data_IF_235723915467
#
_entry.id   IF_235723915467
#
_cell.length_a   1.000
_cell.length_b   1.000
_cell.length_c   1.000
_cell.angle_alpha   90.00
_cell.angle_beta   90.00
_cell.angle_gamma   90.00
#
_symmetry.space_group_name_H-M   'P 1'
#
loop_
_entity.id
_entity.type
_entity.pdbx_description
1 polymer ?
#
# COMPACT_ATOMS: atom_id res chain seq x y z
N UNK A 1 35.33 20.07 53.77
CA UNK A 1 34.05 21.58 53.42
C UNK A 1 33.82 21.60 52.05
N UNK A 2 33.18 22.03 51.42
CA UNK A 2 32.58 22.80 50.23
C UNK A 2 33.31 21.72 48.33
N UNK A 3 32.24 20.72 47.59
CA UNK A 3 31.21 21.68 46.68
C UNK A 3 31.88 22.62 45.90
N UNK A 4 31.86 22.69 44.74
CA UNK A 4 31.93 22.84 43.08
C UNK A 4 31.70 21.99 42.14
N UNK A 5 30.83 21.33 41.60
CA UNK A 5 29.65 22.13 40.53
C UNK A 5 30.71 22.10 39.39
N UNK A 6 30.49 21.71 38.45
CA UNK A 6 30.89 22.60 36.68
C UNK A 6 30.66 21.34 36.25
N UNK A 7 28.84 21.76 36.14
CA UNK A 7 27.63 21.40 34.83
C UNK A 7 28.59 21.63 33.26
N UNK A 8 28.74 21.10 32.52
CA UNK A 8 28.95 21.47 31.14
C UNK A 8 27.90 20.61 30.39
N UNK A 9 26.69 21.52 29.98
CA UNK A 9 25.52 21.09 28.91
C UNK A 9 25.95 20.70 27.51
N UNK A 10 25.84 19.20 27.29
CA UNK A 10 26.48 19.11 26.16
C UNK A 10 25.23 18.44 25.46
N UNK A 11 24.31 19.94 24.71
CA UNK A 11 23.12 19.61 23.96
C UNK A 11 23.48 19.00 22.67
N UNK A 12 23.32 17.81 22.60
CA UNK A 12 23.65 17.52 21.30
C UNK A 12 22.31 16.77 20.79
N UNK A 13 21.88 17.68 19.57
CA UNK A 13 20.82 17.82 18.57
C UNK A 13 20.26 16.28 17.78
N UNK A 14 20.06 15.12 18.63
CA UNK A 14 19.33 14.48 17.67
C UNK A 14 18.41 14.18 16.47
N UNK A 15 18.64 14.64 15.67
CA UNK A 15 17.77 14.88 14.64
C UNK A 15 16.95 13.57 14.38
N UNK A 16 15.79 13.68 14.50
CA UNK A 16 14.69 13.00 14.12
C UNK A 16 14.45 12.53 12.84
N UNK A 17 14.98 11.83 12.48
CA UNK A 17 15.12 10.68 11.18
C UNK A 17 13.92 10.10 11.06
N UNK A 18 12.42 10.97 10.97
CA UNK A 18 11.80 10.24 10.12
C UNK A 18 11.28 9.70 9.11
N UNK A 19 11.27 8.50 9.10
CA UNK A 19 11.39 8.12 7.75
C UNK A 19 9.91 8.48 6.86
N UNK A 20 9.83 9.33 6.33
CA UNK A 20 8.72 9.59 5.49
C UNK A 20 8.39 7.95 4.03
N UNK A 21 7.14 7.47 4.89
CA UNK A 21 6.95 6.63 3.42
C UNK A 21 6.45 7.23 3.06
N UNK A 22 7.02 7.74 1.58
CA UNK A 22 5.83 8.78 0.78
C UNK A 22 5.24 7.65 0.26
N UNK A 23 3.62 8.04 0.41
CA UNK A 23 2.53 7.56 0.02
C UNK A 23 2.28 7.75 -1.82
N UNK A 24 2.88 7.27 -2.54
CA UNK A 24 3.02 7.35 -3.75
C UNK A 24 1.49 7.47 -4.67
N UNK A 25 0.88 8.62 -4.40
CA UNK A 25 -0.14 8.75 -4.74
C UNK A 25 -0.34 8.93 -6.90
N UNK A 26 -1.44 8.19 -7.02
CA UNK A 26 -1.48 7.93 -8.69
C UNK A 26 -1.20 9.93 -8.74
N UNK A 27 -0.50 10.54 -9.84
CA UNK A 27 -0.21 11.89 -10.08
C UNK A 27 -1.10 11.66 -11.55
N UNK A 28 -2.03 12.95 -11.98
CA UNK A 28 -2.16 13.46 -13.16
C UNK A 28 -1.11 14.02 -13.47
N UNK A 29 -0.65 13.60 -14.54
CA UNK A 29 0.57 14.19 -15.97
C UNK A 29 0.27 14.72 -16.37
N UNK A 30 1.09 15.84 -17.22
CA UNK A 30 0.95 16.64 -18.50
C UNK A 30 0.90 15.88 -19.65
N UNK A 31 0.64 14.65 -19.53
CA UNK A 31 1.36 13.37 -20.85
C UNK A 31 -0.21 13.41 -20.89
N UNK A 32 -0.31 13.66 -22.24
CA UNK A 32 -2.01 13.18 -23.01
C UNK A 32 -2.00 11.77 -23.33
N UNK A 33 -2.79 11.46 -23.93
CA UNK A 33 -3.25 10.06 -24.17
C UNK A 33 -2.81 9.43 -25.63
N UNK A 34 -2.34 11.27 -26.50
CA UNK A 34 -1.91 11.12 -27.72
C UNK A 34 -0.48 11.02 -27.57
N UNK A 35 0.22 11.16 -26.30
CA UNK A 35 1.53 10.92 -26.26
C UNK A 35 2.55 9.84 -25.55
N UNK A 36 1.14 8.71 -25.09
CA UNK A 36 1.84 6.99 -24.83
C UNK A 36 1.88 6.74 -26.22
N UNK A 37 3.23 6.25 -26.08
CA UNK A 37 3.42 4.84 -26.98
C UNK A 37 3.60 3.53 -26.73
N UNK A 38 2.17 3.62 -27.49
CA UNK A 38 1.59 2.16 -26.98
C UNK A 38 2.53 0.81 -27.98
N UNK A 39 2.37 -0.02 -27.39
CA UNK A 39 3.57 -1.45 -28.04
C UNK A 39 2.43 -1.85 -28.86
N UNK A 40 2.80 -2.96 -29.46
CA UNK A 40 2.21 -3.68 -30.64
C UNK A 40 1.38 -4.28 -30.23
N UNK A 41 1.45 -5.27 -28.66
CA UNK A 41 0.94 -5.76 -28.69
C UNK A 41 -0.89 -5.09 -28.24
N UNK A 42 -0.45 -3.90 -27.53
CA UNK A 42 -1.78 -3.18 -26.97
C UNK A 42 -2.28 -2.91 -28.08
N UNK A 43 -2.18 -2.23 -28.86
CA UNK A 43 -2.54 -1.69 -30.40
C UNK A 43 -3.54 -2.91 -30.81
N UNK A 44 -2.99 -4.09 -30.60
CA UNK A 44 -3.52 -4.96 -31.58
C UNK A 44 -5.04 -5.33 -30.83
N UNK A 45 -4.99 -5.74 -29.37
CA UNK A 45 -5.87 -5.81 -28.37
C UNK A 45 -6.89 -4.78 -28.28
N UNK A 46 -6.25 -3.89 -28.56
CA UNK A 46 -7.11 -2.54 -28.51
C UNK A 46 -7.28 -1.83 -29.43
N UNK A 47 -7.71 -1.53 -30.96
CA UNK A 47 -7.71 -0.59 -31.64
C UNK A 47 -7.85 0.69 -31.43
N UNK A 48 -9.29 0.32 -31.02
CA UNK A 48 -9.95 1.64 -30.26
C UNK A 48 -8.82 2.34 -29.37
N UNK A 49 -7.98 2.19 -28.32
CA UNK A 49 -7.66 2.24 -27.03
C UNK A 49 -7.36 4.15 -27.29
N UNK A 50 -7.34 4.59 -28.56
CA UNK A 50 -6.93 6.33 -28.16
C UNK A 50 -8.46 6.77 -28.33
N UNK A 51 -9.73 6.33 -28.81
CA UNK A 51 -11.07 6.67 -28.97
C UNK A 51 -11.73 6.61 -26.94
N UNK A 52 -10.90 5.75 -26.52
CA UNK A 52 -11.27 4.96 -25.29
C UNK A 52 -10.83 5.96 -23.92
N UNK A 53 -9.07 6.76 -24.35
CA UNK A 53 -8.49 6.96 -23.47
C UNK A 53 -9.18 8.34 -22.90
N UNK A 54 -9.21 8.81 -21.61
CA UNK A 54 -10.12 9.85 -20.97
C UNK A 54 -8.46 11.06 -20.40
N UNK A 55 -7.89 10.27 -19.69
CA UNK A 55 -6.59 10.53 -19.19
C UNK A 55 -5.35 9.48 -18.83
N UNK A 56 -4.27 10.23 -18.63
CA UNK A 56 -3.12 9.52 -18.33
C UNK A 56 -2.92 9.80 -17.02
N UNK A 57 -2.27 8.54 -16.28
CA UNK A 57 -1.57 8.52 -14.92
C UNK A 57 -0.13 7.67 -14.57
N UNK A 58 0.56 8.80 -14.01
CA UNK A 58 2.26 8.24 -13.58
C UNK A 58 1.61 6.95 -12.21
N UNK A 59 2.21 5.86 -12.06
CA UNK A 59 2.69 5.55 -11.19
C UNK A 59 3.66 4.27 -11.01
N UNK A 60 4.47 4.61 -10.43
CA UNK A 60 6.15 4.05 -9.81
C UNK A 60 6.64 3.94 -11.48
N UNK A 61 6.32 5.04 -11.81
CA UNK A 61 7.64 5.59 -13.17
C UNK A 61 6.87 4.75 -14.47
N UNK A 62 5.85 4.37 -14.21
CA UNK A 62 5.09 3.54 -15.52
C UNK A 62 3.79 4.51 -15.84
N UNK A 63 3.45 4.54 -16.83
CA UNK A 63 2.35 5.15 -17.48
C UNK A 63 1.09 4.35 -17.83
N UNK A 64 -0.04 4.89 -17.11
CA UNK A 64 -1.31 4.02 -17.38
C UNK A 64 -1.98 4.88 -18.07
N UNK A 65 -2.93 4.32 -19.01
CA UNK A 65 -4.30 5.02 -19.55
C UNK A 65 -5.41 4.77 -18.72
N UNK A 66 -6.56 5.68 -18.34
CA UNK A 66 -7.54 5.74 -17.81
C UNK A 66 -8.63 5.49 -19.35
N UNK A 67 -9.58 4.42 -18.70
CA UNK A 67 -10.25 4.45 -19.38
C UNK A 67 -11.72 3.59 -19.38
N UNK A 68 -12.76 4.07 -19.61
CA UNK A 68 -14.21 3.19 -18.57
C UNK A 68 -14.39 2.36 -19.78
N UNK A 69 -14.52 0.99 -19.53
CA UNK A 69 -15.21 -0.28 -19.66
C UNK A 69 -16.33 -0.60 -19.18
N UNK A 70 -17.54 -1.02 -20.23
CA UNK A 70 -18.41 -1.79 -19.85
C UNK A 70 -18.49 -3.46 -19.47
N UNK A 71 -18.71 -4.23 -18.75
CA UNK A 71 -18.73 -6.01 -18.28
C UNK A 71 -19.71 -5.97 -19.21
N UNK A 72 -19.70 -6.55 -20.40
CA UNK A 72 -20.38 -7.93 -21.32
C UNK A 72 -20.68 -9.03 -20.44
N UNK A 73 -19.77 -9.72 -19.76
CA UNK A 73 -19.87 -10.93 -19.15
C UNK A 73 -18.47 -11.50 -18.04
N UNK A 74 -18.46 -11.97 -17.33
CA UNK A 74 -17.19 -12.69 -16.57
C UNK A 74 -18.11 -14.25 -16.63
N UNK A 75 -16.68 -15.25 -16.91
CA UNK A 75 -16.59 -16.69 -16.99
C UNK A 75 -15.34 -17.04 -16.07
N UNK A 76 -15.50 -17.17 -14.89
CA UNK A 76 -14.29 -17.36 -13.68
C UNK A 76 -13.35 -16.03 -13.45
N UNK A 77 -12.49 -16.21 -14.00
CA UNK A 77 -11.34 -15.32 -13.67
C UNK A 77 -11.19 -14.48 -15.19
N UNK A 78 -11.73 -14.58 -16.42
CA UNK A 78 -12.28 -14.02 -17.81
C UNK A 78 -12.94 -13.14 -17.74
N UNK A 79 -12.59 -12.00 -18.35
CA UNK A 79 -13.64 -10.73 -18.27
C UNK A 79 -13.82 -10.38 -19.68
N UNK A 80 -15.04 -9.98 -20.05
CA UNK A 80 -15.30 -9.65 -21.64
C UNK A 80 -15.95 -8.15 -21.70
N UNK A 81 -15.10 -7.05 -22.10
CA UNK A 81 -15.77 -5.96 -21.43
C UNK A 81 -15.88 -4.97 -23.13
N UNK A 82 -16.61 -4.44 -22.72
CA UNK A 82 -16.90 -2.96 -24.26
C UNK A 82 -16.22 -1.77 -23.71
N UNK A 83 -15.11 -1.10 -24.42
CA UNK A 83 -14.50 0.32 -23.63
C UNK A 83 -15.83 1.44 -24.19
N UNK A 84 -16.24 2.71 -23.52
CA UNK A 84 -16.64 3.41 -23.59
C UNK A 84 -16.12 4.64 -24.16
N UNK A 85 -16.11 5.26 -25.48
CA UNK A 85 -15.35 6.24 -26.27
C UNK A 85 -15.77 7.33 -25.96
N UNK A 86 -14.96 8.41 -25.86
CA UNK A 86 -15.14 9.43 -25.29
C UNK A 86 -16.31 10.30 -26.06
N UNK A 87 -16.57 10.14 -27.01
CA UNK A 87 -17.80 9.96 -27.91
C UNK A 87 -19.28 9.75 -27.86
N UNK A 88 -19.13 8.81 -26.56
CA UNK A 88 -20.03 7.93 -26.07
C UNK A 88 -20.76 7.12 -26.47
N UNK A 89 -20.21 6.46 -27.61
CA UNK A 89 -20.34 5.06 -28.25
C UNK A 89 -19.43 4.44 -27.58
N UNK A 90 -19.85 3.27 -28.09
CA UNK A 90 -19.62 1.79 -27.54
C UNK A 90 -18.48 1.06 -28.66
N UNK A 91 -17.35 0.80 -27.98
CA UNK A 91 -16.19 0.28 -28.73
C UNK A 91 -16.25 -1.38 -28.96
N UNK A 92 -15.70 -2.10 -29.43
CA UNK A 92 -15.78 -3.44 -29.74
C UNK A 92 -15.38 -4.65 -28.48
N UNK A 93 -16.14 -5.65 -28.78
CA UNK A 93 -16.02 -6.27 -27.09
C UNK A 93 -15.27 -6.97 -27.54
N UNK A 94 -13.90 -7.11 -26.08
CA UNK A 94 -13.03 -7.72 -26.06
C UNK A 94 -12.66 -8.62 -24.86
N UNK A 95 -11.61 -9.62 -24.99
CA UNK A 95 -11.49 -10.59 -23.62
C UNK A 95 -10.56 -10.42 -22.83
N UNK A 96 -10.48 -10.41 -21.15
CA UNK A 96 -8.86 -10.29 -21.09
C UNK A 96 -9.03 -11.58 -19.86
N UNK A 97 -7.65 -11.96 -19.47
CA UNK A 97 -7.60 -12.94 -18.63
C UNK A 97 -7.05 -12.13 -17.25
N UNK A 98 -8.18 -12.19 -16.76
CA UNK A 98 -7.18 -11.46 -15.13
C UNK A 98 -6.87 -12.33 -14.07
N UNK A 99 -5.73 -11.84 -13.50
CA UNK A 99 -5.17 -12.32 -11.94
C UNK A 99 -5.95 -12.45 -11.15
N UNK A 100 -6.02 -13.57 -10.89
CA UNK A 100 -6.71 -14.02 -9.31
C UNK A 100 -7.01 -12.75 -7.90
N UNK A 101 -5.95 -12.30 -7.96
CA UNK A 101 -5.78 -10.89 -7.18
C UNK A 101 -6.26 -9.45 -7.30
N UNK A 102 -6.56 -9.90 -8.91
CA UNK A 102 -7.31 -8.12 -9.04
C UNK A 102 -8.27 -8.19 -8.59
N UNK A 103 -8.82 -6.76 -8.62
CA UNK A 103 -9.93 -5.75 -7.52
C UNK A 103 -10.49 -4.94 -8.73
N UNK A 104 -11.30 -4.86 -8.71
CA UNK A 104 -12.40 -3.52 -9.12
C UNK A 104 -12.52 -2.89 -7.99
N UNK A 105 -12.73 -1.52 -7.92
CA UNK A 105 -13.14 -0.67 -6.93
C UNK A 105 -14.86 0.07 -7.63
N UNK A 106 -15.51 0.14 -7.18
CA UNK A 106 -16.76 0.56 -7.55
C UNK A 106 -17.45 0.93 -6.30
N UNK A 107 -17.63 2.37 -5.86
CA UNK A 107 -17.93 2.85 -5.19
C UNK A 107 -17.53 2.56 -4.06
N UNK A 108 -16.11 2.87 -3.26
CA UNK A 108 -15.41 2.68 -2.25
C UNK A 108 -15.00 0.95 -1.77
N UNK A 109 -15.55 -0.06 -2.75
CA UNK A 109 -15.99 -1.22 -2.57
C UNK A 109 -14.71 -1.77 -3.53
N UNK A 110 -14.36 -2.78 -2.95
CA UNK A 110 -13.57 -3.77 -3.52
C UNK A 110 -14.20 -5.31 -4.25
N UNK A 111 -14.48 -5.52 -5.65
CA UNK A 111 -15.03 -6.71 -5.80
C UNK A 111 -14.01 -7.72 -6.58
N UNK A 112 -14.25 -9.03 -6.80
CA UNK A 112 -13.65 -9.62 -7.52
C UNK A 112 -13.79 -9.47 -8.69
N UNK A 113 -13.24 -10.41 -10.08
CA UNK A 113 -13.77 -10.41 -11.40
C UNK A 113 -15.10 -11.10 -11.35
N UNK A 114 -15.31 -12.01 -10.91
CA UNK A 114 -16.09 -13.03 -10.48
C UNK A 114 -17.75 -12.74 -9.92
N UNK A 115 -17.26 -11.71 -9.31
CA UNK A 115 -18.45 -10.62 -8.80
C UNK A 115 -18.83 -9.60 -9.34
N UNK A 116 -18.35 -9.23 -10.67
CA UNK A 116 -18.75 -8.31 -11.33
C UNK A 116 -19.82 -8.78 -12.16
N UNK A 117 -20.70 -7.77 -12.01
CA UNK A 117 -22.36 -8.25 -13.40
C UNK A 117 -22.14 -7.66 -14.68
N UNK A 118 -23.13 -8.16 -15.23
CA UNK A 118 -23.27 -7.63 -16.69
C UNK A 118 -23.89 -6.13 -16.61
N UNK A 119 -22.97 -5.14 -17.20
CA UNK A 119 -23.43 -3.74 -17.25
C UNK A 119 -22.65 -2.63 -16.47
N UNK A 120 -22.37 -3.39 -15.43
CA UNK A 120 -21.11 -2.42 -14.64
C UNK A 120 -20.65 -1.86 -15.29
N UNK A 121 -19.96 -0.25 -15.43
CA UNK A 121 -19.12 0.40 -15.25
C UNK A 121 -18.06 0.66 -14.82
N UNK A 122 -16.93 0.29 -15.42
CA UNK A 122 -15.75 0.47 -14.25
C UNK A 122 -14.53 1.37 -14.79
N UNK A 123 -13.87 2.06 -14.16
CA UNK A 123 -12.93 2.46 -14.62
C UNK A 123 -11.83 1.78 -14.52
N UNK A 124 -10.84 1.65 -15.52
CA UNK A 124 -10.00 0.89 -15.23
C UNK A 124 -8.25 1.45 -16.28
N UNK A 125 -7.30 0.80 -15.65
CA UNK A 125 -6.02 1.01 -15.70
C UNK A 125 -4.64 1.12 -17.06
N UNK A 126 -4.96 0.93 -18.15
CA UNK A 126 -4.30 0.26 -19.31
C UNK A 126 -3.16 0.87 -19.30
N UNK A 127 -2.01 -0.35 -18.51
CA UNK A 127 -0.78 0.34 -18.92
C UNK A 127 0.04 0.16 -20.77
N UNK A 128 0.78 1.14 -21.29
CA UNK A 128 1.59 1.61 -22.13
C UNK A 128 2.27 0.32 -23.60
N UNK A 129 2.65 -0.66 -22.37
CA UNK A 129 3.70 -1.87 -22.69
C UNK A 129 3.15 -3.27 -22.83
N UNK A 130 2.01 -2.97 -22.22
CA UNK A 130 1.29 -4.80 -22.12
C UNK A 130 -0.08 -4.50 -21.99
N UNK A 131 -0.75 -5.60 -22.24
CA UNK A 131 -1.81 -5.89 -22.35
C UNK A 131 -2.62 -6.38 -20.66
N UNK A 132 -3.28 -5.23 -20.47
CA UNK A 132 -3.40 -5.66 -18.49
C UNK A 132 -4.84 -4.88 -18.19
N UNK A 133 -5.66 -4.68 -17.35
CA UNK A 133 -5.91 -4.07 -16.66
C UNK A 133 -5.72 -3.94 -15.59
N UNK A 134 -5.42 -2.91 -14.91
CA UNK A 134 -4.60 -2.63 -13.56
C UNK A 134 -6.37 -1.90 -13.04
N UNK A 135 -6.40 -1.84 -11.97
CA UNK A 135 -7.41 -1.61 -11.21
C UNK A 135 -6.49 -0.90 -9.89
N UNK A 136 -6.29 0.77 -9.75
CA UNK A 136 -5.34 1.05 -8.36
C UNK A 136 -7.02 1.28 -7.43
N UNK A 137 -6.55 1.31 -6.15
CA UNK A 137 -7.51 1.89 -5.00
C UNK A 137 -6.91 2.78 -4.78
N UNK A 138 -8.00 4.02 -5.15
CA UNK A 138 -8.35 5.35 -4.89
C UNK A 138 -8.15 5.61 -2.91
N UNK A 139 -8.49 4.17 -2.56
CA UNK A 139 -8.50 4.49 -0.94
C UNK A 139 -7.36 3.09 -0.29
N UNK A 140 -6.77 4.22 0.11
CA UNK A 140 -5.97 3.35 1.53
C UNK A 140 -7.09 3.39 2.72
N UNK A 141 -6.74 1.79 2.95
CA UNK A 141 -7.77 1.17 4.17
C UNK A 141 -8.30 2.82 4.76
N UNK A 142 -9.69 2.83 4.57
CA UNK A 142 -10.50 3.54 5.47
C UNK A 142 -10.44 3.36 6.96
N UNK A 143 -9.96 4.87 7.48
CA UNK A 143 -10.13 4.56 9.46
C UNK A 143 -11.29 5.58 10.01
N UNK A 144 -12.06 4.81 9.04
CA UNK A 144 -13.35 4.58 9.38
C UNK A 144 -14.66 3.77 9.61
N UNK A 145 -13.38 2.98 9.87
CA UNK A 145 -14.59 1.55 11.38
C UNK A 145 -14.03 2.29 12.85
N UNK A 146 -14.04 3.81 12.88
CA UNK A 146 -13.64 3.93 14.26
C UNK A 146 -15.60 3.70 14.83
N UNK A 147 -15.27 2.49 15.40
CA UNK A 147 -16.30 2.40 16.68
C UNK A 147 -15.84 3.76 17.72
N UNK A 148 -16.45 4.62 17.53
CA UNK A 148 -16.37 6.03 18.42
C UNK A 148 -16.71 4.96 19.92
N UNK A 149 -16.02 4.41 20.98
CA UNK A 149 -16.26 4.51 21.72
C UNK A 149 -15.13 5.77 22.88
N UNK A 150 -16.35 6.80 22.53
CA UNK A 150 -15.92 7.96 23.58
C UNK A 150 -16.88 7.23 24.75
N UNK A 151 -15.93 6.64 25.29
CA UNK A 151 -16.19 6.79 26.76
C UNK A 151 -14.91 7.25 28.01
N UNK A 152 -15.36 9.01 27.78
CA UNK A 152 -14.69 9.43 29.11
C UNK A 152 -13.98 8.93 29.57
N UNK A 153 -12.67 9.22 30.00
CA UNK A 153 -11.72 9.59 30.72
C UNK A 153 -11.58 8.04 32.45
N UNK A 154 -10.51 7.48 31.92
CA UNK A 154 -10.03 6.72 33.13
C UNK A 154 -8.47 6.34 32.77
N UNK A 155 -7.19 7.41 33.18
CA UNK A 155 -6.04 7.00 33.26
C UNK A 155 -5.79 5.75 33.65
N UNK A 156 -5.74 4.77 32.90
CA UNK A 156 -4.98 3.33 33.16
C UNK A 156 -3.47 3.46 33.02
N UNK A 157 -3.03 3.32 34.51
CA UNK A 157 -1.17 3.39 34.83
C UNK A 157 -0.56 2.77 33.92
N UNK A 158 0.65 2.96 33.59
CA UNK A 158 1.32 2.22 32.96
C UNK A 158 2.10 1.24 33.43
N UNK A 159 1.68 -0.29 33.60
CA UNK A 159 2.15 -1.04 34.44
C UNK A 159 3.22 -2.00 33.54
N UNK A 160 4.23 -1.21 33.07
CA UNK A 160 5.72 -1.77 32.71
C UNK A 160 6.29 -1.62 34.28
N UNK A 161 6.05 -2.86 35.14
CA UNK A 161 6.50 -3.06 36.03
C UNK A 161 8.43 -3.28 35.63
N UNK A 162 8.66 -2.52 36.77
CA UNK A 162 10.71 -2.84 36.60
C UNK A 162 11.40 -4.26 37.18
N UNK A 163 10.53 -5.16 36.42
CA UNK A 163 10.91 -6.21 37.33
C UNK A 163 11.85 -7.05 36.69
N UNK A 164 11.83 -6.44 35.07
CA UNK A 164 12.85 -6.75 34.22
C UNK A 164 14.88 -6.80 34.50
N UNK A 165 14.20 -4.94 35.54
CA UNK A 165 15.49 -4.96 36.00
C UNK A 165 15.97 -5.78 36.89
N UNK A 166 15.61 -6.14 37.81
CA UNK A 166 15.71 -6.86 38.99
C UNK A 166 16.32 -8.25 38.39
N UNK A 167 15.68 -8.93 37.54
CA UNK A 167 15.78 -10.04 36.77
C UNK A 167 17.25 -9.69 36.39
N UNK A 168 17.87 -8.50 35.51
CA UNK A 168 19.01 -8.88 34.91
C UNK A 168 20.02 -8.95 36.10
N UNK A 169 20.01 -8.00 37.32
CA UNK A 169 20.60 -8.30 38.15
C UNK A 169 20.85 -9.58 39.19
N UNK A 170 19.86 -10.40 39.96
CA UNK A 170 19.89 -11.81 39.79
C UNK A 170 20.65 -12.33 38.74
N UNK A 171 20.77 -12.39 37.92
CA UNK A 171 20.87 -12.92 36.56
C UNK A 171 22.82 -12.85 36.78
N UNK A 172 23.25 -11.30 36.94
CA UNK A 172 24.62 -11.37 36.81
C UNK A 172 25.09 -11.72 38.00
N UNK A 173 24.48 -12.05 39.41
CA UNK A 173 25.06 -12.47 40.33
C UNK A 173 25.35 -13.60 40.67
N UNK A 174 24.32 -14.15 39.90
CA UNK A 174 24.50 -15.80 39.68
C UNK A 174 25.63 -16.53 38.28
N UNK A 175 25.61 -15.66 37.44
CA UNK A 175 27.17 -15.86 36.37
C UNK A 175 28.33 -15.91 37.64
N UNK A 176 28.35 -14.56 38.21
CA UNK A 176 29.57 -14.17 38.89
C UNK A 176 29.66 -15.30 40.24
N UNK A 177 29.14 -15.96 41.01
CA UNK A 177 28.76 -16.97 41.77
C UNK A 177 29.30 -18.33 41.62
N UNK A 178 28.71 -18.57 40.01
CA UNK A 178 29.23 -19.61 39.11
C UNK A 178 30.66 -19.51 38.83
N UNK A 179 31.04 -18.92 38.28
CA UNK A 179 32.53 -18.60 38.21
C UNK A 179 33.62 -18.48 38.79
N UNK A 180 33.12 -17.78 40.08
CA UNK A 180 33.85 -18.00 41.71
C UNK A 180 34.27 -19.28 41.92
N UNK A 181 32.85 -20.28 42.29
CA UNK A 181 32.77 -21.69 42.55
C UNK A 181 33.61 -22.66 41.47
N UNK A 182 34.02 -22.15 40.21
CA UNK A 182 34.32 -23.19 39.09
C UNK A 182 35.81 -23.13 39.49
N UNK A 183 36.63 -21.70 39.38
CA UNK A 183 37.76 -21.27 40.12
C UNK A 183 37.93 -21.62 41.12
N UNK A 184 37.63 -21.80 42.21
CA UNK A 184 37.57 -22.58 43.76
C UNK A 184 37.94 -24.07 43.61
N UNK A 185 37.27 -24.53 42.90
CA UNK A 185 36.85 -26.06 42.81
C UNK A 185 38.43 -26.86 42.05
N UNK A 186 38.89 -25.57 40.89
CA UNK A 186 40.25 -26.02 40.18
C UNK A 186 41.56 -25.61 40.93
N UNK A 187 41.24 -25.33 42.31
CA UNK A 187 42.65 -24.47 43.25
C UNK A 187 42.63 -25.58 44.29
N UNK A 188 41.42 -26.54 44.65
CA UNK A 188 41.54 -27.87 45.88
C UNK A 188 41.51 -28.56 45.09
#
# INVERSE_FOLDING_TARGET
MQKKIALAVGMALSLSAGSLMAQEKAEVTDVTCADLNWSAEVLAANPDIAASCRSVYERNGELYAQATVEVVRVRGNRMTFRPLHTDGTMGDSRSVQLPSSWRAEIGGRNYRASDLMRGQQLNVYIPQDRFALAVHDTDGLDEADIVVIEEEVVEMPATASPLFLVGAVGGAFLALGGLLTGIRRRFS
#
